data_IF_668096529338
#
_entry.id   IF_668096529338
#
_cell.length_a   1.000
_cell.length_b   1.000
_cell.length_c   1.000
_cell.angle_alpha   90.00
_cell.angle_beta   90.00
_cell.angle_gamma   90.00
#
_symmetry.space_group_name_H-M   'P 1'
#
loop_
_entity.id
_entity.type
_entity.pdbx_description
1 polymer ?
#
# COMPACT_ATOMS: atom_id res chain seq x y z
N UNK A 1 24.45 19.75 -2.97
CA UNK A 1 23.43 20.77 -3.48
C UNK A 1 22.22 20.24 -2.79
N UNK A 2 21.48 21.14 -2.24
CA UNK A 2 20.70 21.16 -1.36
C UNK A 2 19.13 21.26 -1.54
N UNK A 3 18.65 20.19 -1.23
CA UNK A 3 16.80 19.84 -1.64
C UNK A 3 16.33 19.77 -0.06
N UNK A 4 16.81 20.51 0.80
CA UNK A 4 16.51 20.72 1.92
C UNK A 4 15.48 22.15 2.46
N UNK A 5 15.06 22.99 1.16
CA UNK A 5 14.71 24.09 1.27
C UNK A 5 13.55 24.48 0.14
N UNK A 6 11.99 23.57 0.58
CA UNK A 6 10.66 24.52 0.38
C UNK A 6 9.29 23.44 0.85
N UNK A 7 9.97 23.22 2.20
CA UNK A 7 8.53 22.87 3.31
C UNK A 7 8.16 23.94 4.55
N UNK A 8 9.12 24.76 4.01
CA UNK A 8 8.24 25.65 5.14
C UNK A 8 6.38 25.45 5.85
N UNK A 9 6.10 25.22 6.66
CA UNK A 9 5.16 24.86 7.29
C UNK A 9 3.95 25.70 6.76
N UNK A 10 3.68 25.66 5.78
CA UNK A 10 1.90 26.23 5.13
C UNK A 10 1.29 25.02 6.38
N UNK A 11 0.83 25.30 6.80
CA UNK A 11 -0.33 25.55 8.12
C UNK A 11 -0.52 24.12 7.67
N UNK A 12 -0.60 22.77 8.80
CA UNK A 12 -1.73 22.09 9.51
C UNK A 12 -2.12 20.83 8.52
N UNK A 13 -1.26 20.62 6.91
CA UNK A 13 -1.62 19.54 6.69
C UNK A 13 -0.15 18.57 6.34
N UNK A 14 -0.83 16.97 6.89
CA UNK A 14 0.08 16.01 6.91
C UNK A 14 0.58 15.98 5.55
N UNK A 15 1.92 16.24 5.28
CA UNK A 15 2.79 15.91 3.77
C UNK A 15 1.98 14.32 3.02
N UNK A 16 1.86 13.52 3.81
CA UNK A 16 1.42 12.25 3.68
C UNK A 16 -0.11 12.38 2.53
N UNK A 17 -0.86 13.38 3.55
CA UNK A 17 -2.39 13.18 2.96
C UNK A 17 -2.35 14.25 1.60
N UNK A 18 -1.27 15.43 1.62
CA UNK A 18 -0.90 15.72 0.58
C UNK A 18 -0.75 15.39 -0.79
N UNK A 19 0.25 15.00 -0.32
CA UNK A 19 0.98 13.70 -1.42
C UNK A 19 -0.25 12.73 -1.99
N UNK A 20 -1.10 11.87 -1.32
CA UNK A 20 -2.37 11.24 -1.89
C UNK A 20 -3.28 12.20 -2.29
N UNK A 21 -3.79 12.93 -1.81
CA UNK A 21 -4.84 13.91 -2.39
C UNK A 21 -4.00 14.28 -4.14
N UNK A 22 -3.20 14.46 -3.94
CA UNK A 22 -2.54 14.35 -5.66
C UNK A 22 -2.47 13.37 -6.62
N UNK A 23 -1.97 12.18 -5.74
CA UNK A 23 -1.82 10.95 -7.00
C UNK A 23 -3.79 10.59 -7.04
N UNK A 24 -4.25 10.62 -6.16
CA UNK A 24 -5.65 10.55 -6.52
C UNK A 24 -6.55 11.15 -7.38
N UNK A 25 -5.95 12.61 -7.53
CA UNK A 25 -6.50 13.86 -8.71
C UNK A 25 -5.94 13.06 -9.74
N UNK A 26 -4.52 12.77 -10.23
CA UNK A 26 -3.79 12.20 -11.40
C UNK A 26 -4.28 10.52 -11.49
N UNK A 27 -4.97 10.02 -10.88
CA UNK A 27 -5.21 8.77 -11.18
C UNK A 27 -5.57 8.31 -12.28
N UNK A 28 -7.04 8.80 -12.65
CA UNK A 28 -7.82 9.02 -13.83
C UNK A 28 -7.07 9.27 -15.07
N UNK A 29 -6.27 10.10 -15.11
CA UNK A 29 -5.68 11.03 -16.09
C UNK A 29 -4.35 9.57 -16.71
N UNK A 30 -3.86 8.65 -15.53
CA UNK A 30 -3.03 8.12 -15.65
C UNK A 30 -3.51 6.54 -16.03
N UNK A 31 -4.50 6.38 -15.89
CA UNK A 31 -5.00 4.78 -15.85
C UNK A 31 -5.57 5.23 -18.32
N UNK A 32 -6.21 6.86 -18.22
CA UNK A 32 -6.50 6.78 -19.55
C UNK A 32 -4.92 7.20 -20.40
N UNK A 33 -4.09 7.52 -19.81
CA UNK A 33 -2.84 7.63 -20.71
C UNK A 33 -2.10 6.23 -21.04
N UNK A 34 -2.79 5.28 -20.08
CA UNK A 34 -1.77 4.00 -20.10
C UNK A 34 -2.71 2.85 -20.74
N UNK A 35 -3.76 3.07 -21.05
CA UNK A 35 -4.67 2.22 -21.23
C UNK A 35 -4.64 1.25 -20.54
N UNK A 36 -5.14 1.41 -19.45
CA UNK A 36 -5.48 0.48 -18.09
C UNK A 36 -7.33 0.79 -17.89
N UNK A 37 -7.30 -0.77 -18.17
CA UNK A 37 -9.07 -0.96 -18.48
C UNK A 37 -9.88 -1.52 -16.61
N UNK A 38 -9.12 -0.88 -15.79
CA UNK A 38 -9.42 -0.68 -14.30
C UNK A 38 -10.06 0.54 -14.03
N UNK A 39 -11.51 0.53 -13.20
CA UNK A 39 -12.11 1.62 -12.78
C UNK A 39 -11.49 2.35 -12.19
N UNK A 40 -11.95 3.72 -11.96
CA UNK A 40 -11.34 4.81 -11.27
C UNK A 40 -11.15 4.94 -9.90
N UNK A 41 -12.10 3.92 -9.23
CA UNK A 41 -12.33 3.80 -8.13
C UNK A 41 -11.49 2.71 -7.38
N UNK A 42 -11.54 1.80 -8.29
CA UNK A 42 -10.84 0.45 -7.68
C UNK A 42 -8.97 0.96 -7.93
N UNK A 43 -8.75 1.47 -8.79
CA UNK A 43 -7.50 1.91 -8.53
C UNK A 43 -7.39 3.41 -7.79
N UNK A 44 -8.46 3.76 -7.17
CA UNK A 44 -8.05 4.87 -5.80
C UNK A 44 -7.71 3.89 -4.52
N UNK A 45 -8.73 2.69 -5.17
CA UNK A 45 -8.43 2.21 -3.06
C UNK A 45 -7.10 1.67 -3.26
N UNK A 46 -6.52 1.19 -4.34
CA UNK A 46 -5.78 0.76 -4.72
C UNK A 46 -4.45 1.05 -4.14
N UNK A 47 -4.49 2.31 -4.16
CA UNK A 47 -3.41 3.10 -4.21
C UNK A 47 -4.08 4.00 -2.65
N UNK A 48 -5.20 3.87 -1.92
CA UNK A 48 -5.18 3.68 -0.79
C UNK A 48 -4.37 2.60 0.59
N UNK A 49 -4.62 1.30 -0.33
CA UNK A 49 -4.04 0.36 0.60
C UNK A 49 -2.87 0.26 0.64
N UNK A 50 -1.49 0.98 -0.72
CA UNK A 50 -0.40 1.60 -0.45
C UNK A 50 0.02 2.58 0.96
N UNK A 51 -0.76 3.63 0.98
CA UNK A 51 -0.90 3.99 2.08
C UNK A 51 -1.08 3.30 3.78
N UNK A 52 -2.09 3.05 3.52
CA UNK A 52 -2.22 2.09 5.06
C UNK A 52 -1.71 0.75 5.24
N UNK A 53 -0.61 0.06 4.36
CA UNK A 53 0.37 -0.80 4.39
C UNK A 53 1.20 0.30 4.72
N UNK A 54 1.35 1.24 5.33
CA UNK A 54 2.50 1.84 5.88
C UNK A 54 1.96 3.00 7.22
N UNK A 55 1.19 2.91 7.56
CA UNK A 55 0.53 3.50 8.44
C UNK A 55 1.20 3.35 10.15
N UNK A 56 1.98 2.30 10.43
CA UNK A 56 2.07 1.63 11.42
C UNK A 56 3.40 2.23 11.66
N UNK A 57 3.75 3.03 10.38
CA UNK A 57 5.59 3.93 10.76
C UNK A 57 5.56 4.61 11.57
N UNK A 58 5.99 4.40 12.79
CA UNK A 58 6.27 5.62 13.31
C UNK A 58 7.42 6.73 13.51
N UNK A 59 8.73 6.26 12.87
CA UNK A 59 10.06 7.01 12.74
C UNK A 59 9.60 8.18 11.97
N UNK A 60 9.92 9.68 11.99
CA UNK A 60 9.87 10.40 11.03
C UNK A 60 10.66 10.52 9.66
N UNK A 61 11.53 9.78 10.12
CA UNK A 61 12.93 9.49 9.07
C UNK A 61 12.59 8.97 7.93
N UNK A 62 11.99 8.09 8.37
CA UNK A 62 11.49 6.90 7.62
C UNK A 62 9.83 7.67 6.81
N UNK A 63 8.99 7.92 7.36
CA UNK A 63 7.81 8.71 6.61
C UNK A 63 8.59 9.71 5.83
N UNK A 64 9.29 10.64 6.08
CA UNK A 64 9.73 11.81 5.19
C UNK A 64 10.28 10.71 3.40
N UNK A 65 11.27 9.61 3.94
CA UNK A 65 11.77 8.39 2.61
C UNK A 65 10.83 8.14 2.14
N UNK A 66 9.75 7.73 2.66
CA UNK A 66 8.39 7.34 2.11
C UNK A 66 7.73 7.97 1.50
N UNK A 67 7.71 8.92 1.74
CA UNK A 67 6.80 10.35 0.90
C UNK A 67 7.77 10.62 -0.71
N UNK A 68 8.92 10.85 -0.18
CA UNK A 68 10.20 11.26 -1.36
C UNK A 68 9.84 9.71 -2.09
N UNK A 69 9.80 8.69 -2.01
CA UNK A 69 9.54 7.88 -3.24
C UNK A 69 8.75 7.68 -3.59
N UNK A 70 7.40 8.03 -3.09
CA UNK A 70 6.10 7.69 -3.49
C UNK A 70 6.33 9.03 -4.74
N UNK A 71 6.61 9.93 -4.00
CA UNK A 71 6.84 11.31 -5.21
C UNK A 71 7.23 10.82 -6.44
N UNK A 72 8.37 10.14 -6.15
CA UNK A 72 9.60 10.14 -7.14
C UNK A 72 8.70 8.89 -8.47
N UNK A 73 7.78 8.24 -7.33
CA UNK A 73 7.05 6.79 -8.19
C UNK A 73 6.29 8.14 -8.64
N UNK A 74 4.87 9.13 -9.05
CA UNK A 74 4.21 9.66 -8.59
C UNK A 74 4.65 10.28 -10.77
N UNK A 75 6.40 10.79 -10.29
CA UNK A 75 7.43 11.87 -11.90
C UNK A 75 7.16 11.25 -12.46
N UNK A 76 8.18 9.35 -12.68
CA UNK A 76 7.85 8.73 -13.40
C UNK A 76 6.92 8.17 -14.18
N UNK A 77 5.79 8.15 -13.18
CA UNK A 77 4.88 7.88 -13.84
C UNK A 77 4.28 9.17 -14.98
N UNK A 78 4.25 10.15 -14.27
CA UNK A 78 3.77 11.55 -15.25
C UNK A 78 4.42 11.59 -16.32
N UNK A 79 5.85 11.48 -16.25
CA UNK A 79 6.74 11.59 -17.21
C UNK A 79 7.08 10.17 -18.52
N UNK A 80 6.29 9.28 -18.29
CA UNK A 80 6.20 8.21 -19.10
C UNK A 80 7.19 7.31 -18.81
N UNK A 81 8.06 7.40 -17.99
CA UNK A 81 9.47 6.88 -17.88
C UNK A 81 8.98 5.25 -17.52
N UNK A 82 7.99 4.92 -17.09
CA UNK A 82 7.38 3.45 -16.90
C UNK A 82 6.24 3.24 -17.93
N UNK A 83 6.28 1.58 -17.92
CA UNK A 83 5.87 1.18 -18.87
C UNK A 83 4.27 0.71 -18.47
N UNK A 84 3.27 0.10 -19.34
CA UNK A 84 2.56 -0.29 -18.69
C UNK A 84 2.35 -1.23 -18.00
N UNK A 85 3.08 -2.48 -18.33
CA UNK A 85 2.98 -3.67 -17.18
C UNK A 85 3.81 -2.97 -15.82
N UNK A 86 4.58 -2.33 -15.67
CA UNK A 86 4.88 -1.92 -14.69
C UNK A 86 3.68 -0.91 -13.72
N UNK A 87 2.93 -0.49 -14.47
CA UNK A 87 1.78 0.45 -13.50
C UNK A 87 0.78 -1.18 -13.50
N UNK A 88 0.41 -1.63 -14.22
CA UNK A 88 -0.77 -2.94 -13.88
C UNK A 88 -0.63 -4.03 -12.71
N UNK A 89 1.07 -4.21 -12.60
CA UNK A 89 1.87 -5.15 -12.09
C UNK A 89 1.20 -4.51 -10.43
N UNK A 90 1.67 -3.15 -10.47
CA UNK A 90 1.61 -1.82 -8.88
C UNK A 90 0.17 -2.27 -8.94
N UNK A 91 -0.32 -2.20 -9.49
CA UNK A 91 -1.82 -1.48 -8.97
C UNK A 91 -2.99 -2.62 -8.55
N UNK A 92 -2.34 -4.14 -9.41
CA UNK A 92 -2.71 -5.39 -9.09
C UNK A 92 -2.23 -5.76 -7.40
N UNK A 93 -0.75 -5.69 -7.13
CA UNK A 93 -0.33 -5.79 -5.92
C UNK A 93 -0.82 -4.68 -4.84
N UNK A 94 -1.39 -3.34 -5.01
CA UNK A 94 -2.80 -2.75 -4.58
C UNK A 94 -3.61 -3.34 -4.20
N UNK A 95 -4.51 -3.53 -4.71
CA UNK A 95 -5.70 -5.22 -4.97
C UNK A 95 -5.51 -6.10 -4.34
N UNK A 96 -4.15 -6.44 -4.23
CA UNK A 96 -4.05 -7.88 -3.21
C UNK A 96 -4.05 -7.16 -1.71
N UNK A 97 -3.25 -6.27 -1.41
CA UNK A 97 -3.18 -5.78 -0.23
C UNK A 97 -4.27 -5.31 0.27
N UNK A 98 -5.18 -4.51 -0.40
CA UNK A 98 -7.09 -4.40 0.02
C UNK A 98 -7.51 -5.92 0.48
N UNK A 99 -7.53 -6.91 -0.35
CA UNK A 99 -8.45 -8.04 -0.30
C UNK A 99 -7.99 -8.79 0.88
N UNK A 100 -6.41 -8.77 0.95
CA UNK A 100 -5.75 -9.24 2.72
C UNK A 100 -6.15 -8.31 3.90
N UNK A 101 -7.80 -8.39 4.15
CA UNK A 101 -8.03 -7.96 5.34
C UNK A 101 -7.70 -8.93 6.20
N UNK A 102 -7.53 -8.65 7.33
CA UNK A 102 -7.21 -9.56 8.58
C UNK A 102 -7.98 -10.91 8.72
N UNK A 103 -8.29 -12.12 8.36
CA UNK A 103 -9.49 -13.07 8.84
C UNK A 103 -9.67 -12.55 10.01
N UNK A 104 -11.20 -12.58 9.82
CA UNK A 104 -11.64 -12.19 11.32
C UNK A 104 -11.85 -13.55 12.29
N UNK A 105 -10.84 -14.28 12.66
CA UNK A 105 -10.64 -15.35 13.42
C UNK A 105 -11.92 -15.86 14.23
N UNK A 106 -12.64 -16.52 13.21
CA UNK A 106 -13.23 -17.92 13.74
C UNK A 106 -12.52 -18.81 13.94
N UNK A 107 -12.12 -19.32 14.92
CA UNK A 107 -10.53 -20.16 15.27
C UNK A 107 -11.22 -21.63 15.12
N UNK A 108 -12.24 -21.63 14.89
CA UNK A 108 -12.92 -23.15 14.47
C UNK A 108 -12.75 -23.11 13.40
N UNK A 109 -13.11 -22.48 12.41
CA UNK A 109 -13.20 -22.53 10.85
C UNK A 109 -11.94 -22.91 9.86
N UNK A 110 -10.79 -22.27 10.53
CA UNK A 110 -9.48 -22.66 10.26
C UNK A 110 -8.88 -23.79 10.54
N UNK A 111 -8.93 -24.16 11.89
CA UNK A 111 -8.78 -25.62 12.34
C UNK A 111 -9.49 -26.49 11.23
N UNK A 112 -10.29 -26.23 11.19
CA UNK A 112 -11.51 -27.54 10.19
C UNK A 112 -10.81 -27.30 8.87
N UNK A 113 -10.75 -25.94 8.37
CA UNK A 113 -10.13 -25.88 7.23
C UNK A 113 -8.88 -26.41 6.59
N UNK A 114 -7.77 -26.20 7.80
CA UNK A 114 -6.69 -26.87 7.74
C UNK A 114 -6.82 -28.39 7.90
N UNK A 115 -7.45 -29.03 8.79
CA UNK A 115 -7.83 -30.22 9.11
C UNK A 115 -8.38 -31.23 8.00
N UNK A 116 -9.00 -30.21 7.30
CA UNK A 116 -9.69 -30.92 5.93
C UNK A 116 -8.68 -31.00 4.77
N UNK A 117 -7.75 -30.05 4.66
CA UNK A 117 -6.52 -29.91 4.07
C UNK A 117 -5.22 -30.59 3.86
N UNK A 118 -5.36 -31.69 5.16
CA UNK A 118 -4.57 -32.24 5.64
C UNK A 118 -3.32 -31.57 5.45
N UNK A 119 -3.26 -30.35 6.03
CA UNK A 119 -1.75 -29.74 6.31
C UNK A 119 -1.89 -29.86 8.35
N UNK A 120 -1.18 -30.53 8.36
CA UNK A 120 -0.44 -31.10 9.57
C UNK A 120 0.08 -29.32 10.22
N UNK A 121 -0.81 -28.63 11.17
CA UNK A 121 -0.30 -27.91 11.55
C UNK A 121 0.34 -28.21 12.73
N UNK A 122 1.81 -28.14 12.91
CA UNK A 122 2.41 -28.45 14.22
C UNK A 122 2.41 -27.41 14.82
N UNK A 123 1.84 -27.21 15.82
CA UNK A 123 1.92 -26.48 16.65
C UNK A 123 2.49 -26.63 17.65
N UNK A 124 3.79 -25.91 17.76
CA UNK A 124 5.14 -26.34 18.44
C UNK A 124 4.66 -24.57 19.69
N UNK A 125 3.57 -25.51 20.47
CA UNK A 125 3.00 -24.62 21.99
C UNK A 125 2.90 -25.69 22.88
N UNK A 126 4.53 -26.31 22.87
CA UNK A 126 4.40 -27.08 23.89
C UNK A 126 5.38 -26.23 25.38
N UNK A 127 5.77 -24.91 25.07
CA UNK A 127 5.88 -24.11 26.15
C UNK A 127 5.35 -23.02 26.88
N UNK A 128 3.84 -23.60 27.36
CA UNK A 128 3.27 -23.43 28.67
C UNK A 128 4.59 -23.56 29.33
N UNK A 129 5.52 -22.98 30.43
CA UNK A 129 5.91 -22.92 30.86
C UNK A 129 5.45 -22.13 32.17
N UNK A 130 4.23 -22.60 33.34
CA UNK A 130 4.00 -22.30 34.65
C UNK A 130 5.08 -22.16 35.39
N UNK A 131 5.88 -21.00 35.70
CA UNK A 131 6.24 -20.68 36.65
C UNK A 131 6.63 -19.34 37.18
#
# INVERSE_FOLDING_TARGET
MALRLATEKLGGSNPAVTLYRQITKQVPRVLTLYDISMEPSEARLAVQAFFRKHADVKDPRVVDMLITKAGMELEETLMQWKQKAHLETLLDSGVKLKNNKPKVFDDYEEGLENFFAGIDTEDDDDDKDYK
#
